data_IF_620955197197
#
_entry.id   IF_620955197197
#
_cell.length_a   1.000
_cell.length_b   1.000
_cell.length_c   1.000
_cell.angle_alpha   90.00
_cell.angle_beta   90.00
_cell.angle_gamma   90.00
#
_symmetry.space_group_name_H-M   'P 1'
#
loop_
_entity.id
_entity.type
_entity.pdbx_description
1 polymer ?
#
# COMPACT_ATOMS: atom_id res chain seq x y z
N UNK A 1 -10.91 3.00 -3.69
CA UNK A 1 -12.00 1.55 -4.35
C UNK A 1 -10.60 0.64 -4.42
N UNK A 2 -11.22 -0.66 -3.51
CA UNK A 2 -10.01 -1.98 -3.98
C UNK A 2 -10.76 -2.74 -5.14
N UNK A 3 -9.75 -3.00 -5.98
CA UNK A 3 -10.04 -3.91 -6.85
C UNK A 3 -10.28 -5.33 -6.91
N UNK A 4 -10.15 -5.93 -5.70
CA UNK A 4 -10.42 -6.80 -4.91
C UNK A 4 -11.74 -6.70 -4.28
N UNK A 5 -11.63 -6.18 -3.85
CA UNK A 5 -13.39 -6.22 -2.68
C UNK A 5 -14.39 -5.58 -3.53
N UNK A 6 -13.95 -4.65 -4.88
CA UNK A 6 -15.17 -4.01 -6.04
C UNK A 6 -15.32 -5.67 -6.68
N UNK A 7 -14.00 -6.30 -7.51
CA UNK A 7 -14.71 -7.64 -8.05
C UNK A 7 -15.71 -8.82 -6.76
N UNK A 8 -15.51 -8.69 -5.71
CA UNK A 8 -15.83 -10.02 -4.79
C UNK A 8 -16.84 -9.22 -4.81
N UNK A 9 -17.81 -8.10 -4.51
CA UNK A 9 -19.26 -7.57 -4.59
C UNK A 9 -19.52 -8.13 -6.04
N UNK A 10 -18.94 -7.16 -7.07
CA UNK A 10 -19.26 -7.90 -9.08
C UNK A 10 -19.87 -8.87 -8.62
N UNK A 11 -18.95 -9.83 -7.96
CA UNK A 11 -19.36 -11.33 -8.04
C UNK A 11 -20.11 -11.76 -7.45
N UNK A 12 -20.92 -11.60 -6.48
CA UNK A 12 -21.97 -11.65 -5.42
C UNK A 12 -23.12 -10.76 -6.13
N UNK A 13 -23.13 -9.99 -6.75
CA UNK A 13 -24.27 -9.08 -7.77
C UNK A 13 -24.28 -9.98 -8.88
N UNK A 14 -23.63 -10.51 -9.67
CA UNK A 14 -24.08 -11.48 -10.70
C UNK A 14 -24.44 -13.00 -10.56
N UNK A 15 -24.10 -13.32 -9.01
CA UNK A 15 -24.63 -14.49 -8.62
C UNK A 15 -26.64 -14.29 -8.24
N UNK A 16 -26.38 -12.99 -8.15
CA UNK A 16 -28.04 -13.09 -7.44
C UNK A 16 -28.57 -11.73 -8.70
N UNK A 17 -27.86 -11.55 -9.81
CA UNK A 17 -28.43 -11.12 -11.16
C UNK A 17 -28.18 -11.12 -11.90
N UNK A 18 -27.91 -12.47 -12.82
CA UNK A 18 -26.81 -12.62 -14.07
C UNK A 18 -26.93 -11.87 -15.02
N UNK A 19 -28.17 -10.95 -15.40
CA UNK A 19 -27.81 -9.79 -16.31
C UNK A 19 -27.47 -8.70 -16.35
N UNK A 20 -26.83 -8.45 -14.75
CA UNK A 20 -26.38 -7.23 -14.58
C UNK A 20 -25.03 -6.53 -15.15
N UNK A 21 -24.83 -5.53 -15.90
CA UNK A 21 -24.05 -5.22 -17.18
C UNK A 21 -22.75 -4.43 -16.02
N UNK A 22 -21.47 -4.61 -15.86
CA UNK A 22 -20.78 -4.09 -14.93
C UNK A 22 -19.41 -2.95 -15.59
N UNK A 23 -19.60 -2.48 -15.28
CA UNK A 23 -18.73 -1.06 -15.79
C UNK A 23 -17.55 -0.73 -14.39
N UNK A 24 -16.05 -1.38 -14.71
CA UNK A 24 -15.16 -1.12 -13.40
C UNK A 24 -14.63 0.30 -13.61
N UNK A 25 -15.31 1.49 -12.96
CA UNK A 25 -14.40 2.61 -13.09
C UNK A 25 -12.71 3.01 -12.36
N UNK A 26 -12.52 1.88 -11.81
CA UNK A 26 -11.35 2.02 -11.15
C UNK A 26 -10.42 2.78 -12.34
N UNK A 27 -9.19 3.90 -11.62
CA UNK A 27 -8.08 4.27 -12.98
C UNK A 27 -7.48 2.95 -12.63
N UNK A 28 -6.53 3.14 -13.75
CA UNK A 28 -5.51 2.38 -14.28
C UNK A 28 -4.44 3.01 -12.91
N UNK A 29 -3.83 3.82 -12.32
CA UNK A 29 -2.90 4.32 -11.81
C UNK A 29 -3.16 3.71 -10.69
N UNK A 30 -4.39 3.41 -10.31
CA UNK A 30 -4.88 2.78 -8.64
C UNK A 30 -4.25 1.41 -8.57
N UNK A 31 -4.91 0.69 -10.14
CA UNK A 31 -4.44 -0.61 -9.78
C UNK A 31 -3.49 -1.15 -10.21
N UNK A 32 -2.39 -0.05 -11.01
CA UNK A 32 -0.74 -0.66 -10.94
C UNK A 32 0.11 -0.49 -9.87
N UNK A 33 -0.43 0.65 -8.83
CA UNK A 33 0.05 0.61 -7.05
C UNK A 33 -0.41 -0.25 -6.43
N UNK A 34 -1.81 -0.88 -6.41
CA UNK A 34 -1.94 -2.19 -5.83
C UNK A 34 -1.52 -3.87 -6.10
N UNK A 35 -1.69 -3.75 -7.38
CA UNK A 35 -0.40 -5.03 -7.83
C UNK A 35 1.23 -5.12 -7.72
N UNK A 36 1.32 -3.61 -7.62
CA UNK A 36 2.78 -3.67 -7.21
C UNK A 36 3.11 -3.39 -5.62
N UNK A 37 2.27 -3.07 -5.09
CA UNK A 37 2.35 -3.51 -3.30
C UNK A 37 2.02 -5.18 -2.97
N UNK A 38 1.09 -5.45 -3.91
CA UNK A 38 0.67 -7.10 -3.53
C UNK A 38 1.70 -7.81 -4.26
N UNK A 39 1.99 -7.80 -5.31
CA UNK A 39 3.90 -8.69 -5.81
C UNK A 39 4.84 -8.32 -5.09
N UNK A 40 5.07 -7.01 -5.03
CA UNK A 40 6.42 -6.33 -4.62
C UNK A 40 7.26 -6.93 -2.90
N UNK A 41 5.57 -6.34 -2.50
CA UNK A 41 6.13 -6.31 -0.77
C UNK A 41 6.45 -7.76 -0.14
N UNK A 42 6.17 -8.63 -0.67
CA UNK A 42 6.04 -10.36 -0.30
C UNK A 42 7.23 -10.40 0.10
N UNK A 43 7.49 -10.81 1.16
CA UNK A 43 8.33 -11.22 1.89
C UNK A 43 9.54 -10.26 2.45
N UNK A 44 9.21 -8.55 2.97
CA UNK A 44 9.57 -7.64 2.91
C UNK A 44 9.08 -8.15 4.81
N UNK A 45 9.55 -7.53 5.78
CA UNK A 45 9.21 -7.43 7.30
C UNK A 45 8.60 -6.23 7.71
N UNK A 46 8.47 -5.20 6.93
CA UNK A 46 7.49 -4.13 7.06
C UNK A 46 7.23 -3.59 5.44
N UNK A 47 6.20 -2.72 5.67
CA UNK A 47 5.81 -1.79 4.25
C UNK A 47 5.23 -0.30 4.79
N UNK A 48 5.95 0.58 4.99
CA UNK A 48 5.76 2.16 4.41
C UNK A 48 5.18 2.16 3.12
N UNK A 49 4.20 3.11 3.55
CA UNK A 49 3.03 3.54 2.64
C UNK A 49 3.53 5.26 2.39
N UNK A 50 3.54 6.10 2.23
CA UNK A 50 3.99 7.54 2.13
C UNK A 50 2.78 8.08 1.54
N UNK A 51 1.71 8.67 2.46
CA UNK A 51 0.43 9.47 2.06
C UNK A 51 -0.18 10.00 3.12
N UNK A 52 -1.12 11.07 3.04
CA UNK A 52 -2.17 11.66 2.98
C UNK A 52 -2.98 10.85 3.59
N UNK A 53 -3.14 10.41 5.40
CA UNK A 53 -4.75 9.73 6.10
C UNK A 53 -6.02 9.48 5.81
N UNK A 54 -6.02 10.87 5.13
CA UNK A 54 -7.45 11.21 4.35
C UNK A 54 -7.44 10.30 3.01
N UNK A 55 -6.64 9.92 2.07
CA UNK A 55 -6.67 9.35 0.98
C UNK A 55 -7.08 8.11 0.60
N UNK A 56 -8.08 7.69 0.48
CA UNK A 56 -8.59 6.81 0.39
C UNK A 56 -7.30 5.59 -0.18
N UNK A 57 -7.07 6.41 -1.40
CA UNK A 57 -5.52 5.28 -2.49
C UNK A 57 -4.32 4.69 -1.46
N UNK A 58 -4.48 5.70 -0.38
CA UNK A 58 -2.97 5.32 0.48
C UNK A 58 -3.61 4.60 1.71
N UNK A 59 -5.17 4.80 2.11
CA UNK A 59 -4.98 3.77 2.61
C UNK A 59 -5.42 2.13 2.38
N UNK A 60 -5.71 2.31 1.23
CA UNK A 60 -5.77 1.28 0.17
C UNK A 60 -4.29 0.47 -0.01
N UNK A 61 -3.71 1.44 -0.46
CA UNK A 61 -2.14 0.44 -0.39
C UNK A 61 -1.44 -0.27 0.90
N UNK A 62 -1.98 0.13 2.35
CA UNK A 62 -1.43 -0.37 3.61
C UNK A 62 -2.34 -1.72 3.52
N UNK A 63 -3.70 -1.56 3.41
CA UNK A 63 -4.42 -3.09 3.77
C UNK A 63 -4.32 -3.57 2.25
N UNK A 64 -3.95 -3.48 1.01
CA UNK A 64 -3.35 -4.69 -0.06
C UNK A 64 -2.09 -4.87 0.45
N UNK A 65 -1.30 -4.48 1.08
CA UNK A 65 -0.23 -5.25 2.05
C UNK A 65 -0.15 -5.92 3.11
N UNK A 66 -1.36 -5.77 3.86
CA UNK A 66 -1.79 -6.42 5.64
C UNK A 66 -2.47 -7.82 4.41
N UNK A 67 -3.25 -7.44 3.73
CA UNK A 67 -4.22 -9.00 2.89
C UNK A 67 -3.59 -9.27 2.37
N UNK A 68 -3.11 -8.86 1.20
CA UNK A 68 -2.45 -9.83 0.02
C UNK A 68 -1.33 -9.84 -0.11
N UNK A 69 -0.32 -9.39 0.48
CA UNK A 69 1.37 -9.55 0.31
C UNK A 69 1.74 -10.05 1.68
N UNK A 70 0.62 -10.17 3.20
CA UNK A 70 0.52 -10.58 4.13
C UNK A 70 2.11 -10.01 5.17
N UNK A 71 2.72 -8.31 4.45
CA UNK A 71 3.24 -7.91 5.22
C UNK A 71 2.69 -6.72 6.27
N UNK A 72 3.16 -6.56 7.10
CA UNK A 72 2.26 -5.40 8.22
C UNK A 72 3.06 -4.32 7.58
N UNK A 73 1.88 -3.10 7.56
CA UNK A 73 2.05 -2.13 6.94
C UNK A 73 1.70 -0.72 7.61
N UNK A 74 2.55 0.14 7.78
CA UNK A 74 2.56 1.50 8.52
C UNK A 74 2.34 2.78 7.22
N UNK A 75 1.30 3.38 7.70
CA UNK A 75 1.29 4.71 6.96
C UNK A 75 1.81 6.20 7.79
N UNK A 76 2.73 6.79 6.97
CA UNK A 76 3.50 8.12 6.90
C UNK A 76 2.88 9.31 6.18
N UNK A 77 2.46 10.22 6.74
CA UNK A 77 2.81 11.17 5.75
C UNK A 77 3.87 11.99 4.94
N UNK A 78 5.24 11.93 6.03
CA UNK A 78 6.51 12.44 5.77
C UNK A 78 7.08 11.15 6.68
N UNK A 79 8.84 11.78 6.79
CA UNK A 79 10.20 11.17 7.39
C UNK A 79 9.97 11.93 8.55
N UNK A 80 9.01 12.76 9.16
CA UNK A 80 8.51 13.25 10.85
C UNK A 80 8.16 12.40 11.33
N UNK A 81 7.25 11.37 10.76
CA UNK A 81 6.17 10.49 11.24
C UNK A 81 6.67 8.81 11.72
N UNK A 82 7.68 8.62 10.93
CA UNK A 82 8.93 7.44 11.10
C UNK A 82 9.44 6.96 12.37
N UNK A 83 8.33 6.62 12.81
CA UNK A 83 9.14 5.71 14.15
C UNK A 83 9.92 4.80 13.91
N UNK A 84 11.60 4.99 14.32
CA UNK A 84 12.97 4.00 14.40
C UNK A 84 12.53 2.91 14.52
N UNK A 85 11.60 2.20 16.12
CA UNK A 85 10.94 1.18 16.91
C UNK A 85 10.39 0.49 15.66
N UNK A 86 9.62 1.07 14.94
CA UNK A 86 9.24 -0.05 14.04
C UNK A 86 10.31 -0.98 12.89
N UNK A 87 11.44 -0.31 12.91
CA UNK A 87 13.01 -0.71 12.23
C UNK A 87 13.29 -1.84 12.43
N UNK A 88 13.36 -1.97 13.94
CA UNK A 88 14.25 -2.53 14.81
C UNK A 88 13.80 -4.39 14.35
N UNK A 89 14.89 -4.73 14.36
CA UNK A 89 15.08 -6.06 13.64
C UNK A 89 14.56 -6.30 12.74
N UNK A 90 13.84 -5.51 11.96
CA UNK A 90 13.58 -5.73 10.28
C UNK A 90 14.73 -5.52 9.02
N UNK A 91 15.08 -6.63 8.33
CA UNK A 91 15.78 -6.86 7.20
C UNK A 91 15.70 -6.21 6.03
N UNK A 92 14.53 -6.12 5.56
CA UNK A 92 13.73 -5.95 4.07
C UNK A 92 12.31 -4.95 5.21
N UNK A 93 12.50 -3.93 3.95
CA UNK A 93 11.44 -2.68 4.50
C UNK A 93 11.11 -2.47 2.98
N UNK A 94 10.00 -2.70 2.50
CA UNK A 94 9.17 -1.73 1.72
C UNK A 94 8.45 -0.59 1.39
N UNK A 95 8.89 0.25 0.22
CA UNK A 95 8.43 1.78 0.42
C UNK A 95 7.32 1.90 -0.68
N UNK A 96 6.45 2.44 -0.42
CA UNK A 96 5.28 2.77 -1.46
C UNK A 96 4.87 4.29 -0.97
N UNK A 97 4.01 4.54 -1.88
CA UNK A 97 3.37 6.16 -2.05
C UNK A 97 2.32 5.91 -2.57
N UNK A 98 1.01 6.60 -1.90
CA UNK A 98 0.02 7.04 -2.50
C UNK A 98 0.15 7.69 -4.19
N UNK A 99 -1.14 7.73 -4.93
CA UNK A 99 -0.97 8.32 -6.46
C UNK A 99 -1.06 10.31 -5.82
N UNK A 100 -1.52 10.58 -4.86
CA UNK A 100 -1.30 11.74 -4.90
C UNK A 100 -0.17 12.55 -4.23
N UNK A 101 0.98 11.63 -3.83
CA UNK A 101 1.96 11.86 -3.00
C UNK A 101 3.23 12.36 -4.01
N UNK A 102 3.32 13.25 -3.62
CA UNK A 102 4.95 13.97 -4.25
C UNK A 102 6.16 12.98 -4.22
N UNK A 103 6.94 12.71 -5.13
CA UNK A 103 7.79 11.46 -5.08
C UNK A 103 8.76 11.68 -4.30
N UNK A 104 9.45 13.20 -3.69
CA UNK A 104 10.21 13.80 -2.75
C UNK A 104 9.96 13.75 -1.28
N UNK A 105 8.86 13.26 -0.93
CA UNK A 105 8.56 12.68 0.12
C UNK A 105 8.72 10.96 0.50
N UNK A 106 8.46 10.47 -0.80
CA UNK A 106 9.21 8.73 -0.83
C UNK A 106 10.95 8.61 -1.04
N UNK A 107 11.27 9.58 -1.18
CA UNK A 107 12.31 9.76 -1.61
C UNK A 107 13.06 9.90 -0.20
N UNK A 108 12.58 10.54 0.84
CA UNK A 108 13.61 11.23 2.02
C UNK A 108 13.24 10.32 2.79
N UNK A 109 12.05 9.17 2.61
CA UNK A 109 11.87 7.90 3.32
C UNK A 109 12.87 6.83 3.02
N UNK A 110 13.34 6.62 1.50
CA UNK A 110 14.28 5.88 1.08
C UNK A 110 15.27 6.01 1.51
N UNK A 111 15.85 7.34 1.47
CA UNK A 111 17.14 7.68 1.63
C UNK A 111 17.45 7.66 3.07
N UNK A 112 16.15 7.70 4.11
CA UNK A 112 16.49 7.77 5.57
C UNK A 112 16.77 6.18 5.97
N UNK A 113 16.01 5.16 5.05
CA UNK A 113 16.12 3.85 5.38
C UNK A 113 17.49 3.28 4.76
N UNK A 114 18.90 3.95 3.97
CA UNK A 114 19.18 3.73 3.22
C UNK A 114 20.51 4.00 4.37
N UNK A 115 20.43 4.83 5.31
CA UNK A 115 21.26 4.96 6.24
C UNK A 115 21.46 4.75 7.11
N UNK A 116 20.40 3.65 7.73
CA UNK A 116 19.59 3.77 8.67
C UNK A 116 20.70 2.13 9.57
N UNK A 117 21.80 2.54 10.46
CA UNK A 117 22.08 1.33 11.01
C UNK A 117 20.92 0.97 12.15
N UNK A 118 20.83 -0.58 12.16
CA UNK A 118 19.95 -1.02 13.03
C UNK A 118 21.13 -1.25 14.36
N UNK A 119 20.30 -0.73 15.84
CA UNK A 119 21.19 -0.81 16.88
C UNK A 119 21.03 -2.33 17.16
N UNK A 120 22.49 -3.02 17.53
CA UNK A 120 22.93 -4.49 17.78
C UNK A 120 21.88 -5.05 18.91
#
# INVERSE_FOLDING_TARGET
LSQWDTRRVIQHIKQRYPQAEVHVDICAATQTRQEAVAAQAKGADLTIVVGDPRSNNTNRLVQVSEELAGVPAVRIEDLSQLDAEWLRGKKRVAVTAGASTPSQLTREVIRYLEQYQPEE
#
